data_IF_814726601932
#
_entry.id   IF_814726601932
#
_cell.length_a   1.000
_cell.length_b   1.000
_cell.length_c   1.000
_cell.angle_alpha   90.00
_cell.angle_beta   90.00
_cell.angle_gamma   90.00
#
_symmetry.space_group_name_H-M   'P 1'
#
loop_
_entity.id
_entity.type
_entity.pdbx_description
1 polymer ?
#
# COMPACT_ATOMS: atom_id res chain seq x y z
N UNK A 1 2.95 -8.43 55.14
CA UNK A 1 4.30 -8.82 55.44
C UNK A 1 4.94 -6.93 55.31
N UNK A 2 5.17 -6.07 56.37
CA UNK A 2 6.13 -5.33 56.59
C UNK A 2 7.34 -5.43 55.74
N UNK A 3 8.02 -4.97 54.53
CA UNK A 3 8.92 -5.52 53.80
C UNK A 3 10.16 -4.79 54.78
N UNK A 4 10.34 -5.28 55.92
CA UNK A 4 11.76 -4.94 56.56
C UNK A 4 11.71 -3.51 56.79
N UNK A 5 10.45 -3.09 57.38
CA UNK A 5 10.56 -1.25 57.37
C UNK A 5 9.23 -1.29 58.60
N UNK A 6 10.22 -0.67 59.69
CA UNK A 6 9.28 -0.48 60.84
C UNK A 6 10.42 -0.97 62.14
N UNK A 7 9.51 -1.43 63.02
CA UNK A 7 9.88 -1.41 64.57
C UNK A 7 9.96 -2.79 64.63
N UNK A 8 10.99 -3.56 65.03
CA UNK A 8 10.44 -5.14 65.19
C UNK A 8 9.36 -5.59 66.64
N UNK A 9 9.79 -4.81 67.69
CA UNK A 9 8.71 -4.39 68.55
C UNK A 9 8.21 -2.98 69.05
N UNK A 10 6.71 -3.05 69.22
CA UNK A 10 6.30 -1.80 69.86
C UNK A 10 7.07 -1.22 70.86
N UNK A 11 6.77 -2.75 72.16
CA UNK A 11 7.37 -2.54 73.56
C UNK A 11 8.57 -1.34 74.04
N UNK A 12 8.93 -0.23 74.90
CA UNK A 12 9.75 0.56 75.24
C UNK A 12 10.23 1.55 74.02
N UNK A 13 9.36 1.32 72.78
CA UNK A 13 9.56 2.69 72.15
C UNK A 13 8.79 3.61 72.53
N UNK A 14 7.66 3.52 73.24
CA UNK A 14 6.84 4.83 73.97
C UNK A 14 5.75 5.43 72.88
N UNK A 15 5.96 4.61 71.69
CA UNK A 15 5.23 5.04 70.82
C UNK A 15 4.19 3.80 70.77
N UNK A 16 2.73 3.86 69.55
CA UNK A 16 1.86 2.85 69.16
C UNK A 16 2.48 1.49 68.21
N UNK A 17 4.06 1.86 67.43
CA UNK A 17 4.24 1.05 67.15
C UNK A 17 3.87 0.88 64.96
N UNK A 18 2.51 2.43 64.87
CA UNK A 18 2.42 1.87 63.40
C UNK A 18 3.04 2.63 62.38
N UNK A 19 2.64 2.18 61.18
CA UNK A 19 4.09 2.69 60.41
C UNK A 19 3.26 2.89 59.29
N UNK A 20 3.63 4.21 58.59
CA UNK A 20 2.52 4.62 57.54
C UNK A 20 3.93 4.90 56.55
N UNK A 21 3.33 4.69 54.75
CA UNK A 21 4.25 4.60 54.19
C UNK A 21 4.36 6.50 53.25
N UNK A 22 5.42 6.64 53.27
CA UNK A 22 5.72 8.02 53.10
C UNK A 22 5.37 8.42 51.75
N UNK A 23 4.17 9.02 51.17
CA UNK A 23 3.60 9.96 50.25
C UNK A 23 4.58 10.61 48.99
N UNK A 24 5.77 11.33 50.10
CA UNK A 24 6.37 12.41 48.99
C UNK A 24 8.06 10.83 48.64
N UNK A 25 7.44 9.66 48.77
CA UNK A 25 8.50 8.55 47.88
C UNK A 25 7.75 7.87 46.34
N UNK A 26 8.31 8.89 45.59
CA UNK A 26 8.37 8.72 44.15
C UNK A 26 8.72 7.40 43.89
N UNK A 27 7.89 6.42 43.28
CA UNK A 27 7.87 5.03 42.99
C UNK A 27 8.86 5.31 41.58
N UNK A 28 10.10 4.59 41.27
CA UNK A 28 11.17 4.43 40.00
C UNK A 28 9.81 4.56 39.09
N UNK A 29 10.04 4.82 37.79
CA UNK A 29 9.09 4.34 36.91
C UNK A 29 9.65 2.76 35.85
N UNK A 30 8.87 2.00 36.18
CA UNK A 30 9.35 0.82 35.72
C UNK A 30 9.99 0.97 34.24
N UNK A 31 11.42 0.58 34.01
CA UNK A 31 11.68 0.59 32.65
C UNK A 31 11.54 -0.32 32.12
N UNK A 32 11.07 -1.59 32.37
CA UNK A 32 10.87 -2.85 31.71
C UNK A 32 9.83 -2.80 30.67
N UNK A 33 8.08 -2.48 31.23
CA UNK A 33 7.03 -2.20 30.41
C UNK A 33 7.64 -1.83 28.90
N UNK A 34 7.46 -2.59 28.09
CA UNK A 34 7.12 -2.33 26.42
C UNK A 34 6.51 -0.98 26.00
N UNK A 35 6.71 -0.31 25.43
CA UNK A 35 6.12 1.29 24.76
C UNK A 35 4.48 0.80 25.25
N UNK A 36 3.65 1.47 25.88
CA UNK A 36 2.58 1.40 26.08
C UNK A 36 2.28 1.28 24.24
N UNK A 37 1.31 0.02 24.17
CA UNK A 37 1.18 -0.08 22.94
C UNK A 37 -0.23 0.54 22.15
N UNK A 38 -0.74 1.13 23.59
CA UNK A 38 -1.68 2.30 23.21
C UNK A 38 -1.21 3.36 22.76
N UNK A 39 -0.54 3.80 22.55
CA UNK A 39 0.42 4.78 21.72
C UNK A 39 0.77 4.47 20.14
N UNK A 40 0.72 3.14 19.80
CA UNK A 40 0.92 2.76 18.45
C UNK A 40 0.02 3.93 17.33
N UNK A 41 -1.13 4.35 17.99
CA UNK A 41 -1.82 4.98 17.03
C UNK A 41 -1.44 6.75 17.22
N UNK A 42 -0.85 7.00 18.07
CA UNK A 42 -0.71 8.01 18.16
C UNK A 42 0.66 8.93 17.26
N UNK A 43 1.46 7.52 16.37
CA UNK A 43 2.69 7.69 15.67
C UNK A 43 1.89 7.75 14.22
N UNK A 44 0.77 7.58 13.64
CA UNK A 44 0.26 7.48 12.65
C UNK A 44 0.03 9.03 12.06
N UNK A 45 0.85 9.22 11.16
CA UNK A 45 0.93 10.56 10.23
C UNK A 45 -0.84 11.40 10.16
N UNK A 46 -0.82 11.51 11.59
CA UNK A 46 -2.60 12.69 10.92
C UNK A 46 -2.30 14.15 10.30
N UNK A 47 -2.64 14.53 9.37
CA UNK A 47 -2.20 16.02 8.89
C UNK A 47 -3.44 16.41 9.73
N UNK A 48 -2.94 17.61 10.32
CA UNK A 48 -3.34 19.07 11.01
C UNK A 48 -5.13 19.19 10.00
N UNK A 49 -5.88 19.03 10.30
CA UNK A 49 -7.39 19.37 9.69
C UNK A 49 -7.03 20.76 9.79
N UNK A 50 -7.66 21.86 8.35
CA UNK A 50 -8.41 22.71 8.63
C UNK A 50 -9.06 22.86 9.46
N UNK A 51 -9.36 24.57 9.91
CA UNK A 51 -10.33 24.76 10.63
C UNK A 51 -11.38 25.58 9.66
N UNK A 52 -12.74 25.05 9.22
CA UNK A 52 -13.36 25.98 8.56
C UNK A 52 -13.79 27.15 9.08
N UNK A 53 -14.14 27.70 10.36
CA UNK A 53 -14.39 28.96 11.08
C UNK A 53 -13.12 29.70 10.67
N UNK A 54 -11.67 29.20 10.63
CA UNK A 54 -10.94 29.91 10.33
C UNK A 54 -10.78 30.75 8.92
N UNK A 55 -11.08 29.45 7.81
CA UNK A 55 -11.17 29.46 6.49
C UNK A 55 -12.10 30.60 5.86
N UNK A 56 -13.83 30.46 7.11
CA UNK A 56 -14.60 31.45 6.76
C UNK A 56 -14.60 32.69 6.84
N UNK A 57 -13.59 33.21 8.15
CA UNK A 57 -13.31 34.51 8.84
C UNK A 57 -12.09 35.07 7.77
N UNK A 58 -11.21 33.69 6.75
CA UNK A 58 -10.08 34.68 6.51
C UNK A 58 -10.91 35.34 5.16
N UNK A 59 -11.43 34.35 4.23
CA UNK A 59 -12.82 35.10 3.25
C UNK A 59 -13.19 36.40 3.89
N UNK A 60 -13.94 36.43 4.86
CA UNK A 60 -14.54 37.67 5.02
C UNK A 60 -13.58 38.87 5.27
N UNK A 61 -12.48 38.54 6.14
CA UNK A 61 -11.33 39.20 6.50
C UNK A 61 -10.99 40.05 4.37
N UNK A 62 -10.70 38.87 3.79
CA UNK A 62 -10.29 39.46 2.51
C UNK A 62 -11.98 40.52 2.02
N UNK A 63 -12.69 40.45 2.19
CA UNK A 63 -13.90 41.44 1.71
C UNK A 63 -14.13 42.66 2.14
N UNK A 64 -13.39 42.54 3.53
CA UNK A 64 -13.71 43.89 4.64
C UNK A 64 -12.31 44.61 4.36
N UNK A 65 -10.98 43.66 3.91
CA UNK A 65 -9.75 45.08 3.39
C UNK A 65 -10.21 45.54 2.33
N UNK A 66 -10.65 44.34 1.13
CA UNK A 66 -11.05 45.37 0.49
C UNK A 66 -12.07 46.54 0.45
N UNK A 67 -12.99 46.62 0.88
CA UNK A 67 -13.78 47.69 1.71
C UNK A 67 -13.04 48.56 1.79
N UNK A 68 -11.80 48.35 3.10
CA UNK A 68 -11.02 49.42 3.68
C UNK A 68 -10.08 50.16 2.63
N UNK A 69 -9.53 49.09 1.98
CA UNK A 69 -8.85 49.43 0.70
C UNK A 69 -9.36 50.62 -0.38
N UNK A 70 -10.87 50.64 -0.15
CA UNK A 70 -11.82 51.40 -0.93
C UNK A 70 -12.26 52.72 0.03
N UNK A 71 -12.44 52.85 1.31
CA UNK A 71 -12.09 53.75 2.20
C UNK A 71 -11.29 54.60 2.09
N UNK A 72 -9.73 53.96 2.38
CA UNK A 72 -8.72 54.48 2.31
C UNK A 72 -8.40 55.51 1.00
N UNK A 73 -9.03 55.12 -0.68
CA UNK A 73 -8.57 55.99 -1.09
C UNK A 73 -9.99 57.40 -1.78
N UNK A 74 -11.06 56.81 -1.05
CA UNK A 74 -11.69 57.59 -1.25
C UNK A 74 -11.58 58.82 -0.01
N UNK A 75 -11.14 58.48 1.33
CA UNK A 75 -10.49 59.60 1.89
C UNK A 75 -9.26 60.29 1.29
N UNK A 76 -8.68 59.55 0.57
CA UNK A 76 -7.21 60.49 -0.27
C UNK A 76 -7.81 61.01 -0.75
N UNK A 77 -9.06 61.10 -1.78
CA UNK A 77 -9.72 61.86 -2.67
C UNK A 77 -10.75 63.19 -2.00
N UNK A 78 -10.63 63.17 -0.59
CA UNK A 78 -11.54 64.15 -0.16
C UNK A 78 -12.98 64.16 -0.26
N UNK A 79 -13.42 63.11 -0.68
CA UNK A 79 -15.13 62.82 -1.03
C UNK A 79 -15.47 62.89 0.39
N UNK A 80 -16.85 63.52 0.41
CA UNK A 80 -17.63 63.58 1.69
C UNK A 80 -17.95 62.17 2.83
N UNK A 81 -18.23 61.85 3.39
CA UNK A 81 -18.19 60.90 4.53
C UNK A 81 -19.60 60.28 3.75
N UNK A 82 -20.32 60.45 3.91
CA UNK A 82 -21.86 60.20 3.31
C UNK A 82 -21.83 59.14 2.16
N UNK A 83 -21.10 59.66 1.01
CA UNK A 83 -21.22 59.19 -0.23
C UNK A 83 -19.74 57.77 0.01
N UNK A 84 -18.73 58.42 0.74
CA UNK A 84 -17.68 57.07 0.77
C UNK A 84 -18.64 55.68 1.64
N UNK A 85 -19.16 56.09 2.58
CA UNK A 85 -20.47 54.91 3.23
C UNK A 85 -21.06 54.32 2.33
N UNK A 86 -22.17 55.10 1.55
CA UNK A 86 -22.53 54.32 0.61
C UNK A 86 -21.97 53.86 -0.60
N UNK A 87 -21.04 54.35 -1.06
CA UNK A 87 -19.81 52.98 -1.95
C UNK A 87 -19.43 52.20 -1.55
N UNK A 88 -18.69 52.38 0.19
CA UNK A 88 -18.47 51.24 0.48
C UNK A 88 -19.17 50.10 0.86
N UNK A 89 -20.72 49.99 1.31
CA UNK A 89 -21.52 49.28 1.41
C UNK A 89 -21.87 48.49 -0.20
N UNK A 90 -22.36 49.23 -0.27
CA UNK A 90 -22.45 49.08 -1.99
C UNK A 90 -21.15 47.95 -2.94
N UNK A 91 -19.95 48.03 -2.53
CA UNK A 91 -19.18 47.17 -2.56
C UNK A 91 -19.08 46.31 -1.68
N UNK A 92 -19.60 45.96 -0.41
CA UNK A 92 -19.35 45.08 0.63
C UNK A 92 -20.70 44.16 -0.03
N UNK A 93 -21.80 44.90 -0.53
CA UNK A 93 -22.99 43.33 -0.87
C UNK A 93 -22.41 43.16 -2.18
N UNK A 94 -21.81 43.74 -2.83
CA UNK A 94 -21.12 43.13 -4.26
C UNK A 94 -20.45 41.83 -3.97
N UNK A 95 -19.34 42.39 -3.35
CA UNK A 95 -18.42 41.09 -2.68
C UNK A 95 -18.81 40.16 -1.68
N UNK A 96 -19.97 40.09 -1.15
CA UNK A 96 -20.65 39.07 -0.53
C UNK A 96 -21.74 38.16 -1.14
N UNK A 97 -21.98 38.82 -2.14
CA UNK A 97 -22.92 38.33 -3.30
C UNK A 97 -21.84 37.19 -4.31
N UNK A 98 -20.55 37.88 -4.39
CA UNK A 98 -19.67 36.86 -5.25
C UNK A 98 -19.07 35.70 -4.52
N UNK A 99 -18.61 35.98 -3.07
CA UNK A 99 -18.64 34.94 -2.10
C UNK A 99 -19.40 33.71 -2.39
N UNK A 100 -20.68 34.23 -1.99
CA UNK A 100 -22.13 33.51 -1.84
C UNK A 100 -21.93 32.62 -3.48
N UNK A 101 -21.92 33.23 -4.30
CA UNK A 101 -21.51 32.79 -5.76
C UNK A 101 -20.31 32.07 -6.21
N UNK A 102 -19.57 31.28 -5.04
CA UNK A 102 -18.14 30.75 -5.22
C UNK A 102 -17.18 31.16 -5.58
N UNK A 103 -17.52 32.89 -6.15
CA UNK A 103 -16.02 33.20 -6.68
C UNK A 103 -14.90 33.84 -5.81
N UNK A 104 -13.70 32.98 -5.77
CA UNK A 104 -12.61 33.98 -5.31
C UNK A 104 -12.54 35.03 -5.39
N UNK A 105 -12.64 36.31 -4.13
CA UNK A 105 -12.46 37.45 -4.02
C UNK A 105 -11.10 37.51 -5.06
N UNK A 106 -9.62 36.92 -3.56
CA UNK A 106 -8.91 37.10 -4.86
C UNK A 106 -8.33 36.69 -6.39
N UNK A 107 -8.31 37.21 -6.66
CA UNK A 107 -7.67 36.87 -8.08
C UNK A 107 -6.28 36.25 -8.44
N UNK A 108 -5.66 36.29 -7.18
CA UNK A 108 -4.57 36.04 -7.58
C UNK A 108 -3.96 34.76 -6.29
N UNK A 109 -3.13 34.03 -7.23
CA UNK A 109 -2.38 32.90 -7.09
C UNK A 109 -1.08 33.54 -5.46
N UNK A 110 -1.53 34.02 -4.89
CA UNK A 110 -0.92 34.41 -3.41
C UNK A 110 -0.28 33.21 -2.46
N UNK A 111 0.91 33.10 -2.38
CA UNK A 111 1.98 32.50 -1.73
C UNK A 111 1.62 32.74 -0.37
N UNK A 112 1.05 31.21 0.50
CA UNK A 112 0.40 31.45 2.02
C UNK A 112 1.64 32.24 2.54
N UNK A 113 1.15 32.93 3.81
CA UNK A 113 2.41 33.70 4.66
C UNK A 113 2.58 32.61 5.85
N UNK A 114 3.44 32.25 6.55
CA UNK A 114 4.00 31.24 7.59
C UNK A 114 2.94 31.15 8.96
N UNK A 115 1.77 32.14 8.73
CA UNK A 115 0.93 32.20 9.47
C UNK A 115 -0.33 31.66 9.49
N UNK A 116 -0.59 31.37 8.18
CA UNK A 116 -1.90 30.37 7.04
C UNK A 116 -1.82 29.13 7.29
N UNK A 117 -1.50 28.75 8.38
CA UNK A 117 -1.91 26.96 8.54
C UNK A 117 -2.79 26.12 7.95
N UNK A 118 -3.82 27.16 8.52
CA UNK A 118 -5.51 26.32 7.97
C UNK A 118 -5.18 26.46 6.22
N UNK A 119 -5.36 27.79 5.56
CA UNK A 119 -4.81 27.97 4.08
C UNK A 119 -4.16 26.68 3.41
N UNK A 120 -3.23 26.94 4.42
CA UNK A 120 -2.06 25.96 3.87
C UNK A 120 -2.01 24.32 3.82
N UNK A 121 -2.85 23.55 5.19
CA UNK A 121 -3.37 22.37 5.46
C UNK A 121 -4.33 22.41 4.23
N UNK A 122 -5.50 23.14 3.83
CA UNK A 122 -6.78 23.09 3.19
C UNK A 122 -5.75 22.73 1.61
N UNK A 123 -5.16 23.50 1.19
CA UNK A 123 -4.47 23.51 -0.14
C UNK A 123 -3.56 22.21 -0.45
N UNK A 124 -2.96 21.69 0.76
CA UNK A 124 -1.97 20.22 1.42
C UNK A 124 -2.71 19.37 0.95
N UNK A 125 -4.06 19.11 1.60
CA UNK A 125 -5.07 18.00 1.47
C UNK A 125 -5.65 18.03 -0.07
N UNK A 126 -6.13 18.93 -0.66
CA UNK A 126 -6.12 19.15 -1.92
C UNK A 126 -5.69 18.88 -2.86
N UNK A 127 -4.05 19.09 -2.97
CA UNK A 127 -3.04 18.74 -3.59
C UNK A 127 -2.69 17.55 -3.51
N UNK A 128 -2.94 16.55 -2.57
CA UNK A 128 -2.55 15.23 -2.03
C UNK A 128 -3.92 14.14 -2.53
N UNK A 129 -5.16 14.86 -2.29
CA UNK A 129 -5.76 14.18 -3.19
C UNK A 129 -5.89 14.16 -4.68
N UNK A 130 -5.39 15.47 -4.93
CA UNK A 130 -5.52 15.22 -6.51
C UNK A 130 -4.28 14.24 -7.12
N UNK A 131 -3.44 14.11 -5.85
CA UNK A 131 -2.05 13.64 -6.32
C UNK A 131 -2.50 11.78 -5.73
N UNK A 132 -3.04 11.81 -5.07
CA UNK A 132 -3.95 10.22 -4.49
C UNK A 132 -4.74 9.83 -6.02
N UNK A 133 -5.21 10.48 -6.28
CA UNK A 133 -6.24 10.14 -7.76
C UNK A 133 -5.37 9.92 -9.02
N UNK A 134 -4.19 10.83 -9.12
CA UNK A 134 -3.47 10.50 -10.29
C UNK A 134 -2.79 9.66 -10.96
N UNK A 135 -2.10 8.78 -8.79
CA UNK A 135 -1.49 7.86 -8.83
C UNK A 135 -2.57 6.77 -8.93
N UNK A 136 -3.79 6.58 -8.81
CA UNK A 136 -4.72 5.76 -9.35
C UNK A 136 -4.82 4.80 -7.68
N UNK A 137 -4.44 5.58 -6.61
CA UNK A 137 -4.61 5.01 -5.10
C UNK A 137 -6.67 5.36 -4.95
N UNK A 138 -6.68 4.29 -4.46
CA UNK A 138 -8.54 4.21 -3.98
C UNK A 138 -8.49 5.56 -2.58
N UNK A 139 -9.68 5.54 -2.45
CA UNK A 139 -10.34 6.16 -1.26
C UNK A 139 -9.54 5.63 0.32
N UNK A 140 -10.20 4.43 -0.12
CA UNK A 140 -10.61 2.86 1.09
C UNK A 140 -8.77 2.42 1.14
N UNK A 141 -7.72 3.28 0.55
CA UNK A 141 -6.43 2.80 0.44
C UNK A 141 -6.21 3.07 2.29
N UNK A 142 -5.99 2.12 2.98
CA UNK A 142 -5.55 1.63 4.35
C UNK A 142 -3.20 1.69 4.08
N UNK A 143 -2.80 2.56 4.65
CA UNK A 143 -1.66 2.15 5.03
C UNK A 143 -1.28 0.43 5.79
N UNK A 144 -0.22 0.19 4.80
CA UNK A 144 -0.52 -1.15 5.52
C UNK A 144 -1.09 -2.30 4.56
N UNK A 145 -1.92 -1.93 4.36
CA UNK A 145 -3.01 -3.44 3.38
C UNK A 145 -2.54 -4.28 2.62
N UNK A 146 -1.68 -3.16 1.99
CA UNK A 146 -0.79 -4.19 1.19
C UNK A 146 0.67 -5.29 1.63
N UNK A 147 0.89 -4.75 2.85
CA UNK A 147 1.57 -5.55 3.59
C UNK A 147 0.75 -6.84 4.03
N UNK A 148 -0.38 -6.42 4.69
CA UNK A 148 -1.35 -7.55 5.39
C UNK A 148 -1.65 -8.53 4.43
N UNK A 149 -1.95 -7.99 3.13
CA UNK A 149 -2.42 -9.03 1.90
C UNK A 149 -1.35 -9.61 1.41
N UNK A 150 -0.45 -9.31 1.74
CA UNK A 150 0.84 -10.23 0.63
C UNK A 150 1.09 -11.19 1.82
N UNK A 151 1.19 -11.15 3.28
CA UNK A 151 1.50 -11.70 4.52
C UNK A 151 0.37 -12.98 5.08
N UNK A 152 -1.19 -12.26 4.37
CA UNK A 152 -2.55 -12.95 4.08
C UNK A 152 -2.12 -14.14 3.17
N UNK A 153 -1.63 -13.46 2.08
CA UNK A 153 -1.61 -14.43 0.80
C UNK A 153 -0.59 -15.93 1.37
N UNK A 154 0.32 -14.85 1.84
CA UNK A 154 1.68 -16.00 2.04
C UNK A 154 1.79 -16.65 2.92
N UNK A 155 0.55 -16.59 3.84
CA UNK A 155 0.03 -17.53 4.73
C UNK A 155 -0.90 -18.14 4.68
N UNK A 156 -2.06 -18.40 3.51
CA UNK A 156 -2.60 -19.13 2.78
C UNK A 156 -1.37 -20.20 1.64
N UNK A 157 -0.53 -19.67 1.01
CA UNK A 157 -0.16 -20.62 0.41
C UNK A 157 1.42 -21.37 1.33
N UNK A 158 1.13 -20.93 2.54
CA UNK A 158 1.95 -21.98 3.63
C UNK A 158 1.42 -22.91 4.50
N UNK A 159 -0.18 -22.41 4.49
CA UNK A 159 -1.03 -23.19 5.04
C UNK A 159 -1.05 -24.85 4.31
N UNK A 160 -0.86 -25.66 5.44
CA UNK A 160 -1.01 -26.78 4.94
C UNK A 160 -2.36 -27.04 3.65
N UNK A 161 -2.59 -27.36 2.43
CA UNK A 161 -3.74 -27.78 1.33
C UNK A 161 -4.03 -28.91 2.05
N UNK A 162 -4.48 -29.37 3.37
CA UNK A 162 -5.22 -30.82 3.61
C UNK A 162 -6.87 -30.82 3.15
N UNK A 163 -7.08 -30.07 2.21
CA UNK A 163 -8.63 -30.42 1.70
C UNK A 163 -7.89 -31.14 0.21
N UNK A 164 -8.64 -32.41 0.32
CA UNK A 164 -8.55 -33.16 -1.05
C UNK A 164 -9.79 -32.62 -2.02
N UNK A 165 -9.35 -31.52 -2.94
CA UNK A 165 -10.54 -30.88 -3.67
C UNK A 165 -11.19 -31.87 -4.14
N UNK A 166 -12.20 -32.25 -4.64
CA UNK A 166 -13.05 -33.08 -5.48
C UNK A 166 -12.54 -33.21 -7.12
N UNK A 167 -12.17 -32.17 -7.40
CA UNK A 167 -11.18 -31.87 -8.65
C UNK A 167 -9.74 -32.49 -8.72
N UNK A 168 -9.30 -32.05 -7.86
CA UNK A 168 -7.67 -32.79 -7.66
C UNK A 168 -8.15 -34.09 -7.74
N UNK A 169 -8.74 -34.89 -6.71
CA UNK A 169 -9.12 -36.08 -6.47
C UNK A 169 -9.46 -37.21 -7.97
N UNK A 170 -10.14 -36.42 -8.84
CA UNK A 170 -10.78 -36.50 -10.27
C UNK A 170 -9.30 -36.68 -11.31
N UNK A 171 -8.51 -35.77 -10.80
CA UNK A 171 -7.52 -35.65 -11.58
C UNK A 171 -6.17 -36.39 -11.75
N UNK A 172 -6.21 -36.85 -10.30
CA UNK A 172 -5.06 -37.90 -9.76
C UNK A 172 -5.77 -39.13 -10.51
N UNK A 173 -7.42 -39.47 -10.24
CA UNK A 173 -7.71 -40.87 -10.47
C UNK A 173 -7.68 -41.36 -12.08
N UNK A 174 -7.33 -39.94 -13.10
CA UNK A 174 -7.28 -39.54 -14.39
C UNK A 174 -5.79 -39.88 -14.86
N UNK A 175 -4.87 -39.54 -13.77
CA UNK A 175 -3.67 -39.60 -14.29
C UNK A 175 -3.55 -41.46 -13.92
N UNK A 176 -3.82 -41.63 -12.97
CA UNK A 176 -3.47 -42.95 -12.73
C UNK A 176 -3.80 -44.20 -13.91
N UNK A 177 -5.39 -43.43 -13.97
CA UNK A 177 -5.77 -44.54 -15.21
C UNK A 177 -4.91 -44.41 -16.59
N UNK A 178 -4.61 -43.41 -16.60
CA UNK A 178 -3.77 -43.08 -18.06
C UNK A 178 -2.28 -43.75 -17.84
N UNK A 179 -1.72 -44.14 -16.78
CA UNK A 179 -0.10 -44.53 -16.60
C UNK A 179 -0.18 -45.52 -16.80
N UNK A 180 -1.78 -46.63 -16.08
CA UNK A 180 -2.20 -47.95 -15.93
C UNK A 180 -1.92 -48.54 -17.88
N UNK A 181 -3.14 -47.62 -18.33
CA UNK A 181 -3.07 -48.02 -19.59
C UNK A 181 -1.37 -48.37 -20.60
N UNK A 182 -0.91 -47.50 -20.14
CA UNK A 182 0.24 -47.25 -20.53
C UNK A 182 1.34 -48.08 -20.39
N UNK A 183 1.09 -48.85 -19.18
CA UNK A 183 2.32 -49.62 -18.81
C UNK A 183 1.71 -50.95 -19.10
N UNK A 184 0.25 -51.67 -19.15
CA UNK A 184 -0.22 -52.54 -19.68
C UNK A 184 0.25 -52.63 -21.51
N UNK A 185 0.02 -51.29 -22.65
CA UNK A 185 0.00 -51.24 -23.50
C UNK A 185 1.38 -51.51 -23.80
N UNK A 186 2.27 -51.20 -22.79
CA UNK A 186 3.79 -51.91 -23.11
C UNK A 186 4.34 -53.29 -23.04
N UNK A 187 3.97 -53.29 -21.68
CA UNK A 187 4.00 -54.40 -21.58
C UNK A 187 3.40 -55.88 -22.61
N UNK A 188 2.14 -55.51 -23.11
CA UNK A 188 1.58 -55.94 -24.69
C UNK A 188 2.55 -56.31 -25.51
N UNK A 189 3.01 -54.93 -26.04
CA UNK A 189 4.25 -54.79 -26.61
C UNK A 189 5.48 -55.98 -26.36
N UNK A 190 5.69 -56.20 -25.51
CA UNK A 190 6.76 -57.15 -25.12
C UNK A 190 6.39 -58.43 -25.04
N UNK A 191 5.13 -59.00 -24.87
CA UNK A 191 4.56 -59.98 -25.05
C UNK A 191 4.33 -60.21 -26.73
N UNK A 192 4.10 -59.71 -27.42
CA UNK A 192 4.04 -59.69 -29.11
C UNK A 192 5.12 -59.78 -29.84
N UNK A 193 6.68 -59.09 -28.81
CA UNK A 193 7.53 -59.42 -29.04
C UNK A 193 8.62 -60.85 -28.89
N UNK A 194 8.18 -61.25 -27.75
CA UNK A 194 8.91 -62.32 -27.04
C UNK A 194 7.98 -63.74 -28.03
N UNK A 195 7.13 -63.26 -28.41
CA UNK A 195 5.85 -64.13 -29.16
C UNK A 195 6.79 -64.21 -31.25
N UNK A 196 6.71 -63.21 -31.62
CA UNK A 196 7.79 -62.83 -32.98
C UNK A 196 9.20 -63.33 -32.68
N UNK A 197 9.93 -63.30 -32.01
CA UNK A 197 11.37 -64.23 -31.59
C UNK A 197 10.80 -66.05 -31.62
N UNK A 198 10.23 -66.09 -31.42
CA UNK A 198 9.76 -68.17 -31.57
C UNK A 198 9.50 -67.92 -33.20
N UNK A 199 9.03 -67.79 -33.75
CA UNK A 199 8.62 -67.23 -34.95
C UNK A 199 9.67 -67.48 -36.13
N UNK A 200 10.55 -66.71 -36.17
CA UNK A 200 11.76 -66.51 -36.56
C UNK A 200 12.65 -67.59 -37.03
N UNK A 201 13.14 -68.02 -36.02
CA UNK A 201 13.65 -69.60 -36.34
C UNK A 201 13.64 -70.43 -36.97
N UNK A 202 12.25 -70.95 -37.72
CA UNK A 202 11.71 -71.73 -38.46
C UNK A 202 12.42 -71.09 -40.20
N UNK A 203 12.42 -70.21 -40.34
CA UNK A 203 13.08 -69.72 -41.94
C UNK A 203 14.22 -69.32 -42.10
N UNK A 204 15.43 -69.65 -42.14
CA UNK A 204 16.40 -69.28 -42.35
C UNK A 204 17.66 -70.14 -43.35
N UNK A 205 17.35 -70.65 -44.61
CA UNK A 205 17.96 -71.06 -45.53
C UNK A 205 18.78 -70.29 -46.32
N UNK A 206 19.86 -69.99 -46.68
CA UNK A 206 20.79 -68.73 -46.99
C UNK A 206 20.63 -68.97 -49.00
N UNK A 207 20.84 -68.08 -49.42
CA UNK A 207 20.13 -67.85 -50.65
C UNK A 207 21.48 -66.58 -51.09
N UNK A 208 22.41 -67.32 -52.54
CA UNK A 208 24.01 -66.91 -52.81
C UNK A 208 24.02 -65.34 -53.11
N UNK A 209 24.55 -64.66 -53.26
CA UNK A 209 24.78 -62.96 -53.84
C UNK A 209 26.35 -63.09 -53.83
N UNK A 210 26.61 -62.69 -55.08
CA UNK A 210 28.16 -62.84 -55.91
C UNK A 210 28.78 -61.40 -55.99
N UNK A 211 29.87 -61.11 -55.90
CA UNK A 211 30.12 -59.47 -56.24
C UNK A 211 30.62 -58.37 -56.88
N UNK A 212 31.33 -57.24 -56.59
CA UNK A 212 32.17 -56.34 -57.24
C UNK A 212 31.39 -55.25 -57.52
N UNK A 213 31.62 -54.25 -58.36
CA UNK A 213 32.58 -53.11 -57.65
C UNK A 213 32.58 -51.92 -57.59
N UNK A 214 33.12 -51.38 -56.95
CA UNK A 214 33.72 -49.64 -56.66
C UNK A 214 34.56 -49.22 -57.87
N UNK A 215 34.35 -47.84 -58.05
CA UNK A 215 35.05 -46.49 -57.39
C UNK A 215 34.70 -45.69 -57.80
N UNK A 216 35.23 -44.02 -56.82
CA UNK A 216 35.77 -42.90 -56.74
C UNK A 216 35.06 -41.95 -57.72
N UNK A 217 34.73 -40.42 -56.45
CA UNK A 217 35.01 -39.58 -56.74
C UNK A 217 34.82 -38.22 -56.20
N UNK A 218 35.52 -37.26 -55.63
CA UNK A 218 35.79 -36.25 -55.07
C UNK A 218 34.58 -35.41 -55.06
N UNK A 219 34.44 -34.05 -53.92
CA UNK A 219 33.26 -32.80 -54.26
C UNK A 219 33.43 -31.96 -53.11
N UNK A 220 34.49 -31.44 -52.54
CA UNK A 220 34.71 -30.62 -51.21
C UNK A 220 33.56 -28.63 -52.39
N UNK A 221 32.84 -28.55 -51.37
CA UNK A 221 32.44 -26.91 -51.90
C UNK A 221 32.10 -26.23 -50.37
N UNK A 222 32.62 -25.41 -50.30
CA UNK A 222 32.76 -24.27 -49.04
C UNK A 222 32.30 -23.68 -49.13
N UNK A 223 31.53 -22.50 -48.05
CA UNK A 223 30.73 -21.11 -48.52
C UNK A 223 29.43 -20.71 -48.78
N UNK A 224 29.07 -19.84 -48.46
CA UNK A 224 28.65 -18.92 -47.27
C UNK A 224 27.44 -18.20 -47.44
N UNK A 225 27.47 -17.03 -45.85
CA UNK A 225 26.81 -16.12 -46.04
C UNK A 225 25.02 -15.91 -46.08
N UNK A 226 24.92 -15.27 -44.83
CA UNK A 226 24.69 -14.13 -44.86
C UNK A 226 23.07 -13.68 -43.97
N UNK A 227 22.28 -13.36 -43.40
CA UNK A 227 21.73 -11.81 -43.32
C UNK A 227 20.13 -12.70 -42.49
N UNK A 228 19.48 -11.32 -41.75
CA UNK A 228 18.06 -11.12 -41.75
C UNK A 228 17.68 -10.43 -40.03
N UNK A 229 18.34 -9.86 -39.85
CA UNK A 229 17.39 -8.57 -39.26
C UNK A 229 16.14 -8.91 -38.48
N UNK A 230 15.84 -7.85 -37.14
CA UNK A 230 14.92 -7.52 -36.31
C UNK A 230 14.83 -6.25 -35.49
N UNK A 231 14.67 -5.62 -35.86
CA UNK A 231 14.45 -4.37 -34.41
C UNK A 231 13.38 -4.92 -33.79
#
# INVERSE_FOLDING_TARGET
MSENVGLSTPRGSGTSGHVQRSLAHIRHRDRGAPYNKDKDDSFRHRPRQPDQGILEHERKREVELKVFELRDKLEEEEVDEDEIDDRCDALRKKLLAELAAGKNVSGAKKAFKQHQVHEMADAKMKETERLRRALGVRADYEEGSHWKRQEEKQREAAAPRDEPSPKREQHRRRQDDYDDRRHNSDRRREDDRERGSSDDEREARPRRTAPRDTPEEEGEIVESDEDGNRD
#
